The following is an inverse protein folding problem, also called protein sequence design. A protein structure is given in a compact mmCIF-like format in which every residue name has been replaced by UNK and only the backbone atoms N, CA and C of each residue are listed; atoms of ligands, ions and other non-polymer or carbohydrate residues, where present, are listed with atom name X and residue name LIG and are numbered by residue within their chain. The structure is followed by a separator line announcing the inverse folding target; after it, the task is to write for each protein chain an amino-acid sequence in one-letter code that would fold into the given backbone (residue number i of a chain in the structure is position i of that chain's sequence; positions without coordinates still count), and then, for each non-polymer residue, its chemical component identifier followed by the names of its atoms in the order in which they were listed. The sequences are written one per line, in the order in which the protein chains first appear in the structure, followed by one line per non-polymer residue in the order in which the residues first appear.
data_IF_536902583206
#
_entry.id   IF_536902583206
#
_cell.length_a   1.000
_cell.length_b   1.000
_cell.length_c   1.000
_cell.angle_alpha   90.00
_cell.angle_beta   90.00
_cell.angle_gamma   90.00
#
_symmetry.space_group_name_H-M   'P 1'
#
loop_
_entity.id
_entity.type
_entity.pdbx_description
1 polymer ?
#
# COMPACT_ATOMS: atom_id res chain seq x y z
N UNK A 1 2.58 25.18 16.94
CA UNK A 1 2.98 26.32 16.40
C UNK A 1 0.90 26.17 15.92
N UNK A 2 0.23 27.45 15.66
CA UNK A 2 -0.74 27.88 15.32
C UNK A 2 -0.54 27.77 13.64
N UNK A 3 -1.50 26.60 13.53
CA UNK A 3 -1.22 26.02 11.92
C UNK A 3 -2.01 27.14 10.91
N UNK A 4 -0.98 27.72 10.04
CA UNK A 4 -1.62 28.75 8.98
C UNK A 4 -1.55 28.22 7.78
N UNK A 5 -2.78 28.36 7.42
CA UNK A 5 -3.33 27.68 5.76
C UNK A 5 -3.65 28.94 4.63
N UNK A 6 -2.83 28.13 3.67
CA UNK A 6 -3.11 28.83 2.57
C UNK A 6 -4.17 28.16 1.62
N UNK A 7 -4.74 28.38 1.08
CA UNK A 7 -5.42 27.43 0.13
C UNK A 7 -6.63 28.48 -0.88
N UNK A 8 -6.31 26.85 -2.55
CA UNK A 8 -7.17 27.56 -3.46
C UNK A 8 -8.03 26.48 -3.88
N UNK A 9 -8.39 25.56 -2.38
CA UNK A 9 -9.25 24.55 -2.96
C UNK A 9 -10.49 24.99 -3.55
N UNK A 10 -10.84 23.69 -4.64
CA UNK A 10 -11.68 24.04 -5.15
C UNK A 10 -12.19 25.00 -6.16
N UNK A 11 -11.88 25.70 -6.59
CA UNK A 11 -11.95 27.31 -6.93
C UNK A 11 -11.63 26.98 -8.60
N UNK A 12 -11.12 25.67 -9.09
CA UNK A 12 -11.47 25.58 -10.76
C UNK A 12 -10.77 26.16 -11.18
N UNK A 13 -9.27 26.51 -11.00
CA UNK A 13 -8.43 27.94 -11.74
C UNK A 13 -7.78 26.78 -12.94
N UNK A 14 -7.68 27.43 -13.76
CA UNK A 14 -7.15 27.22 -15.40
C UNK A 14 -5.98 28.14 -14.86
N UNK A 15 -4.97 27.63 -14.07
CA UNK A 15 -3.58 28.52 -14.20
C UNK A 15 -1.96 28.14 -15.01
N UNK A 16 -2.15 28.52 -16.25
CA UNK A 16 -1.47 28.26 -17.46
C UNK A 16 0.10 28.56 -17.54
N UNK A 17 -0.06 30.04 -16.91
CA UNK A 17 0.78 30.84 -16.99
C UNK A 17 1.35 31.45 -15.57
N UNK A 18 2.59 32.71 -15.77
CA UNK A 18 2.76 33.29 -14.31
C UNK A 18 1.67 34.52 -13.95
N UNK A 19 1.28 34.64 -15.35
CA UNK A 19 0.12 35.69 -14.81
C UNK A 19 -1.33 35.64 -14.21
N UNK A 20 -1.38 34.14 -14.55
CA UNK A 20 -2.71 33.50 -14.15
C UNK A 20 -2.51 32.94 -12.67
N UNK A 21 -1.39 32.66 -12.13
CA UNK A 21 -1.21 32.25 -10.97
C UNK A 21 -1.16 33.35 -9.81
N UNK A 22 -0.12 34.48 -10.52
CA UNK A 22 0.43 35.82 -9.84
C UNK A 22 -0.51 36.19 -8.58
N UNK A 23 -1.48 36.62 -8.78
CA UNK A 23 -2.76 37.20 -7.70
C UNK A 23 -3.02 36.56 -7.29
N UNK A 24 -3.07 34.96 -6.98
CA UNK A 24 -3.39 34.09 -6.09
C UNK A 24 -2.67 33.75 -4.85
N UNK A 25 -1.05 33.98 -5.40
CA UNK A 25 -0.42 33.97 -4.47
C UNK A 25 0.05 34.94 -3.82
N UNK A 26 -0.28 36.38 -3.75
CA UNK A 26 -0.34 37.40 -3.04
C UNK A 26 -0.44 37.07 -1.47
N UNK A 27 -1.51 36.31 -1.17
CA UNK A 27 -1.48 35.40 -0.10
C UNK A 27 -0.59 34.66 0.81
N UNK A 28 0.16 33.95 -0.11
CA UNK A 28 1.03 32.89 0.54
C UNK A 28 2.42 33.58 0.82
N UNK A 29 2.14 33.80 2.42
CA UNK A 29 2.97 34.08 3.29
C UNK A 29 4.06 33.81 3.93
N UNK A 30 5.85 33.63 3.91
CA UNK A 30 6.67 33.01 4.88
C UNK A 30 6.12 31.86 6.15
N UNK A 31 5.04 32.65 6.76
CA UNK A 31 4.90 31.72 8.03
C UNK A 31 3.76 30.91 7.58
N UNK A 32 3.42 30.28 6.43
CA UNK A 32 2.33 29.73 6.10
C UNK A 32 2.90 28.28 7.01
N UNK A 33 2.11 27.49 7.24
CA UNK A 33 2.51 25.95 7.45
C UNK A 33 1.59 25.04 7.00
N UNK A 34 0.62 25.19 6.04
CA UNK A 34 -0.01 24.37 5.19
C UNK A 34 -0.51 25.16 4.16
N UNK A 35 -0.07 24.65 2.71
CA UNK A 35 -0.72 24.59 1.44
C UNK A 35 -1.33 23.79 1.23
N UNK A 36 -2.91 24.17 0.27
CA UNK A 36 -3.61 23.33 -0.32
C UNK A 36 -3.84 24.39 -1.66
N UNK A 37 -3.70 23.32 -2.49
CA UNK A 37 -4.15 23.41 -3.88
C UNK A 37 -4.68 22.66 -4.94
N UNK A 38 -5.29 21.64 -3.99
CA UNK A 38 -6.63 20.63 -4.58
C UNK A 38 -7.67 21.19 -5.64
N UNK A 39 -7.94 20.70 -6.56
CA UNK A 39 -9.02 21.40 -7.54
C UNK A 39 -8.99 22.35 -8.47
N UNK A 40 -7.59 22.78 -8.53
CA UNK A 40 -7.21 23.70 -9.71
C UNK A 40 -6.14 22.53 -11.00
N UNK A 41 -5.81 23.45 -12.05
CA UNK A 41 -5.16 23.10 -13.19
C UNK A 41 -4.00 23.60 -12.98
N UNK A 42 -2.73 22.68 -12.69
CA UNK A 42 -1.28 23.77 -12.86
C UNK A 42 -0.71 23.93 -14.33
N UNK A 43 -0.15 24.51 -14.79
CA UNK A 43 0.77 24.17 -16.19
C UNK A 43 1.70 24.83 -15.56
N UNK A 44 2.79 24.13 -16.78
CA UNK A 44 4.35 24.46 -16.47
C UNK A 44 5.22 25.99 -16.31
N UNK A 45 4.36 26.98 -16.87
CA UNK A 45 4.65 28.11 -16.33
C UNK A 45 3.59 28.75 -14.94
N UNK A 46 3.02 28.57 -14.57
CA UNK A 46 2.36 28.54 -13.53
C UNK A 46 3.13 27.85 -12.10
N UNK A 47 3.66 26.42 -11.97
CA UNK A 47 4.47 26.10 -10.92
C UNK A 47 5.83 26.62 -11.10
N UNK A 48 6.76 27.20 -12.01
CA UNK A 48 7.79 27.82 -11.79
C UNK A 48 7.12 29.56 -11.04
N UNK A 49 5.98 29.85 -11.15
CA UNK A 49 6.17 30.93 -10.32
C UNK A 49 5.86 30.60 -8.47
N UNK A 50 4.73 29.06 -9.01
CA UNK A 50 4.81 28.44 -7.71
C UNK A 50 5.72 28.17 -6.79
N UNK A 51 6.40 27.10 -7.19
CA UNK A 51 7.93 26.59 -7.15
C UNK A 51 9.01 28.16 -6.02
N UNK A 52 9.13 29.51 -6.96
CA UNK A 52 9.66 30.41 -6.44
C UNK A 52 9.19 30.66 -5.17
N UNK A 53 7.91 30.97 -4.74
CA UNK A 53 7.03 31.00 -3.88
C UNK A 53 7.68 29.92 -2.40
N UNK A 54 7.03 28.61 -2.76
CA UNK A 54 7.43 27.42 -2.11
C UNK A 54 8.90 27.20 -1.18
N UNK A 55 9.60 27.64 -2.34
CA UNK A 55 11.27 27.85 -1.63
C UNK A 55 11.72 28.51 -0.65
N UNK A 56 10.81 30.13 -0.55
CA UNK A 56 10.76 30.25 0.72
C UNK A 56 9.64 30.41 2.30
N UNK A 57 8.87 29.20 2.08
CA UNK A 57 8.35 29.03 2.87
C UNK A 57 9.24 27.73 4.03
N UNK A 58 9.62 28.32 4.86
CA UNK A 58 10.78 28.09 5.87
C UNK A 58 10.05 27.20 6.66
N UNK A 59 8.82 27.14 7.06
CA UNK A 59 7.99 26.43 8.21
C UNK A 59 6.92 25.51 7.75
N UNK A 60 6.85 25.65 6.09
CA UNK A 60 6.21 24.72 5.62
C UNK A 60 6.00 23.34 6.02
N UNK A 61 5.07 22.97 6.78
CA UNK A 61 4.89 21.14 7.16
C UNK A 61 3.99 20.22 6.48
N UNK A 62 2.75 21.49 5.21
CA UNK A 62 2.38 20.06 4.81
C UNK A 62 2.03 20.57 3.50
N UNK A 63 2.33 20.11 2.43
CA UNK A 63 1.56 20.26 1.14
C UNK A 63 0.49 19.57 0.43
N UNK A 64 -1.12 20.07 0.36
CA UNK A 64 -1.62 19.25 -0.29
C UNK A 64 -1.57 19.62 -1.93
N UNK A 65 -1.29 18.78 -2.45
CA UNK A 65 -1.20 18.84 -4.11
C UNK A 65 -1.89 17.62 -5.00
N UNK A 66 -3.39 17.39 -4.39
CA UNK A 66 -3.80 16.44 -4.72
C UNK A 66 -4.64 16.85 -5.73
N UNK A 67 -5.02 16.63 -6.84
CA UNK A 67 -5.99 16.98 -8.50
C UNK A 67 -5.00 18.42 -8.82
N UNK A 68 -4.12 18.30 -9.11
CA UNK A 68 -3.75 19.71 -9.75
C UNK A 68 -3.69 19.85 -11.08
N UNK A 69 -3.55 18.25 -11.66
CA UNK A 69 -3.22 18.37 -13.22
C UNK A 69 -4.89 17.98 -13.71
N UNK A 70 -5.77 17.99 -13.82
CA UNK A 70 -7.12 17.85 -14.19
C UNK A 70 -6.90 18.41 -15.75
N UNK A 71 -7.40 17.66 -16.46
CA UNK A 71 -7.35 18.59 -17.94
C UNK A 71 -5.54 19.03 -18.88
N UNK A 72 -4.56 18.73 -18.17
CA UNK A 72 -3.14 18.50 -18.26
C UNK A 72 -2.38 17.62 -19.33
N UNK A 73 -1.67 17.89 -20.21
CA UNK A 73 -1.14 17.20 -21.17
C UNK A 73 -0.37 16.27 -20.52
N UNK A 74 0.12 14.90 -20.71
CA UNK A 74 1.07 14.23 -20.23
C UNK A 74 2.52 14.43 -20.44
N UNK A 75 2.71 15.29 -21.25
CA UNK A 75 4.08 16.09 -21.63
C UNK A 75 4.46 17.08 -20.79
N UNK A 76 3.37 17.49 -20.08
CA UNK A 76 3.82 19.09 -19.30
C UNK A 76 3.49 18.57 -17.70
N UNK A 77 3.00 17.66 -16.99
CA UNK A 77 2.76 17.19 -15.79
C UNK A 77 4.13 16.78 -15.25
N UNK A 78 5.21 15.72 -16.55
CA UNK A 78 6.69 15.73 -15.63
C UNK A 78 7.19 16.66 -15.38
N UNK A 79 7.04 18.09 -15.93
CA UNK A 79 7.91 19.35 -15.96
C UNK A 79 7.47 19.56 -14.51
N UNK A 80 6.18 20.07 -14.83
CA UNK A 80 5.26 20.38 -13.80
C UNK A 80 5.82 19.95 -12.26
N UNK A 81 5.52 19.01 -12.15
CA UNK A 81 5.56 17.90 -11.13
C UNK A 81 7.55 17.95 -10.53
N UNK A 82 8.26 17.82 -11.64
CA UNK A 82 10.19 18.07 -11.18
C UNK A 82 10.14 19.58 -10.49
N UNK A 83 9.76 20.74 -11.48
CA UNK A 83 9.63 22.49 -10.86
C UNK A 83 8.93 22.09 -9.22
N UNK A 84 7.96 21.57 -9.30
CA UNK A 84 7.45 21.45 -8.14
C UNK A 84 8.23 20.77 -6.75
N UNK A 85 7.97 19.65 -7.05
CA UNK A 85 8.74 18.91 -6.40
C UNK A 85 10.51 19.28 -5.51
N UNK A 86 10.75 19.84 -6.64
CA UNK A 86 12.50 20.53 -6.74
C UNK A 86 12.39 21.39 -5.68
N UNK A 87 11.38 22.44 -5.71
CA UNK A 87 11.04 23.50 -4.51
C UNK A 87 11.14 22.92 -3.73
N UNK A 88 10.03 21.85 -2.99
CA UNK A 88 9.52 21.07 -1.85
C UNK A 88 10.81 20.58 -1.05
N UNK A 89 11.88 20.04 -1.77
CA UNK A 89 12.90 20.01 -1.61
C UNK A 89 13.94 21.03 -0.08
N UNK A 90 13.70 22.13 -0.46
CA UNK A 90 13.85 23.16 0.16
C UNK A 90 13.18 23.71 1.55
N UNK A 91 12.15 22.91 1.56
CA UNK A 91 11.25 22.86 3.24
C UNK A 91 11.29 21.57 3.91
N UNK A 92 12.19 22.50 4.67
CA UNK A 92 13.14 21.14 6.26
C UNK A 92 12.30 20.87 6.88
N UNK A 93 11.03 21.44 7.36
CA UNK A 93 9.61 20.75 7.91
C UNK A 93 9.01 20.35 7.50
N UNK A 94 8.75 19.95 5.74
CA UNK A 94 7.74 19.56 5.45
C UNK A 94 7.45 17.99 5.82
N UNK A 95 6.81 17.45 6.45
CA UNK A 95 6.66 16.35 6.77
C UNK A 95 5.83 15.64 6.61
N UNK A 96 4.47 16.25 5.43
CA UNK A 96 3.41 15.48 4.95
C UNK A 96 3.09 16.00 3.72
N UNK A 97 3.41 15.27 2.50
CA UNK A 97 2.72 15.52 1.24
C UNK A 97 1.93 14.74 1.10
N UNK A 98 0.80 15.09 -0.10
CA UNK A 98 -0.02 14.91 -0.74
C UNK A 98 -0.40 15.04 -2.11
N UNK A 99 -0.22 13.96 -3.15
CA UNK A 99 0.16 14.00 -4.29
C UNK A 99 -1.44 13.27 -4.94
N UNK A 100 -1.87 12.99 -4.49
CA UNK A 100 -3.36 11.93 -5.15
C UNK A 100 -4.09 12.32 -6.27
N UNK A 101 -4.44 11.88 -6.98
CA UNK A 101 -5.29 12.17 -7.57
C UNK A 101 -5.16 12.61 -9.30
N UNK A 102 -3.37 12.64 -9.28
CA UNK A 102 -3.10 13.35 -10.76
C UNK A 102 -2.45 12.12 -11.33
N UNK A 103 -3.10 12.03 -12.30
CA UNK A 103 -2.70 11.34 -13.86
C UNK A 103 -1.14 10.90 -13.62
N UNK A 104 -0.56 10.56 -13.02
CA UNK A 104 1.20 10.65 -13.25
C UNK A 104 1.36 9.10 -14.42
N UNK A 105 1.04 8.34 -14.17
CA UNK A 105 1.39 7.05 -14.61
C UNK A 105 3.30 6.88 -14.71
N UNK A 106 3.56 6.00 -15.76
CA UNK A 106 5.13 5.86 -15.67
C UNK A 106 5.69 6.95 -16.18
N UNK A 107 5.50 7.98 -16.69
CA UNK A 107 5.75 9.20 -17.16
C UNK A 107 6.45 10.30 -15.82
N UNK A 108 5.90 10.47 -14.84
CA UNK A 108 6.00 11.14 -14.35
C UNK A 108 7.35 10.52 -12.74
N UNK A 109 7.88 9.30 -12.99
CA UNK A 109 8.07 8.29 -12.00
C UNK A 109 9.81 9.26 -11.68
N UNK A 110 10.57 9.89 -12.91
CA UNK A 110 11.70 10.16 -12.61
C UNK A 110 11.51 11.87 -11.35
N UNK A 111 11.33 12.28 -11.74
CA UNK A 111 10.93 13.39 -10.73
C UNK A 111 10.58 13.13 -9.23
N UNK A 112 9.43 12.09 -8.95
CA UNK A 112 9.05 11.51 -7.71
C UNK A 112 10.37 11.05 -7.38
N UNK A 113 11.07 10.21 -7.66
CA UNK A 113 11.51 8.82 -7.26
C UNK A 113 12.95 9.87 -7.17
N UNK A 114 12.91 10.51 -7.69
CA UNK A 114 14.30 12.23 -6.98
C UNK A 114 13.98 12.53 -6.16
N UNK A 115 12.61 13.13 -5.77
CA UNK A 115 12.34 13.72 -4.18
C UNK A 115 11.77 12.75 -3.64
N UNK A 116 11.70 11.87 -3.55
CA UNK A 116 11.03 10.91 -2.55
C UNK A 116 12.66 10.29 -1.72
N UNK A 117 13.32 10.18 -2.69
CA UNK A 117 15.09 9.50 -2.27
C UNK A 117 15.78 10.88 -1.74
N UNK A 118 15.22 12.22 -1.39
CA UNK A 118 16.39 13.07 -0.75
C UNK A 118 15.61 13.44 0.52
N UNK A 119 14.15 13.89 -0.06
CA UNK A 119 13.20 14.51 0.74
C UNK A 119 13.14 13.70 2.88
N UNK A 120 14.31 13.84 3.33
CA UNK A 120 14.30 12.91 4.76
C UNK A 120 13.60 13.71 5.86
N UNK A 121 12.58 15.05 5.67
CA UNK A 121 12.03 15.38 6.62
C UNK A 121 10.63 14.43 6.39
N UNK A 122 10.23 13.64 5.24
CA UNK A 122 8.86 13.28 5.00
C UNK A 122 8.58 12.17 6.29
N UNK A 123 7.00 12.58 7.03
CA UNK A 123 6.63 11.32 8.04
C UNK A 123 5.37 11.10 7.07
N UNK A 124 4.81 11.67 6.40
CA UNK A 124 2.90 11.08 6.15
C UNK A 124 3.55 11.17 4.16
N UNK A 125 3.14 9.84 3.73
CA UNK A 125 3.51 9.99 2.00
C UNK A 125 2.43 9.77 1.40
N UNK A 126 1.01 10.63 0.81
CA UNK A 126 0.07 10.19 -0.05
C UNK A 126 0.14 10.15 -1.69
N UNK A 127 -0.37 8.86 -1.93
CA UNK A 127 0.21 9.04 -2.93
C UNK A 127 -1.11 7.98 -3.79
N UNK A 128 -2.58 8.47 -3.31
CA UNK A 128 -3.73 7.45 -3.63
C UNK A 128 -3.77 7.89 -5.32
N UNK A 129 -4.40 6.96 -5.90
CA UNK A 129 -5.26 7.09 -7.61
C UNK A 129 -4.68 8.20 -8.78
N UNK A 130 -3.24 7.46 -8.32
CA UNK A 130 -1.92 7.97 -9.51
C UNK A 130 -1.71 7.32 -10.76
N UNK A 131 -2.68 6.28 -10.58
CA UNK A 131 -2.29 5.04 -12.00
C UNK A 131 -0.76 4.76 -12.65
N UNK A 132 -0.28 4.93 -11.56
CA UNK A 132 1.45 4.31 -11.64
C UNK A 132 1.88 2.90 -12.09
N UNK A 133 1.02 2.06 -11.88
CA UNK A 133 0.97 0.44 -12.52
C UNK A 133 2.70 0.25 -11.92
N UNK A 134 2.66 -1.13 -12.01
CA UNK A 134 3.77 -1.98 -11.21
C UNK A 134 5.29 -1.64 -11.57
N UNK A 135 5.46 -0.80 -12.96
CA UNK A 135 6.98 -0.34 -12.74
C UNK A 135 7.40 0.70 -12.15
N UNK A 136 6.20 1.62 -12.03
CA UNK A 136 6.62 2.64 -11.32
C UNK A 136 6.47 2.81 -9.84
N UNK A 137 5.53 1.29 -9.45
CA UNK A 137 5.18 1.39 -8.45
C UNK A 137 6.97 0.25 -7.72
N UNK A 138 7.49 -0.52 -8.23
CA UNK A 138 8.29 -0.94 -7.97
C UNK A 138 9.22 0.23 -7.93
N UNK A 139 9.77 1.22 -8.61
CA UNK A 139 10.38 2.54 -8.75
C UNK A 139 10.33 3.39 -7.08
N UNK A 140 9.15 3.43 -6.99
CA UNK A 140 8.27 4.01 -5.73
C UNK A 140 8.77 3.42 -4.42
N UNK A 141 9.30 1.88 -4.31
CA UNK A 141 9.70 1.14 -3.90
C UNK A 141 11.13 1.74 -2.95
N UNK A 142 11.65 1.39 -4.68
CA UNK A 142 13.38 1.45 -4.34
C UNK A 142 13.65 3.01 -4.30
N UNK A 143 12.77 3.96 -4.06
CA UNK A 143 12.78 5.61 -3.60
C UNK A 143 12.97 5.61 -2.11
N UNK A 144 11.71 4.64 -1.57
CA UNK A 144 11.43 4.80 -0.46
C UNK A 144 12.78 4.09 0.62
N UNK A 145 13.47 3.05 -0.19
CA UNK A 145 14.40 2.17 0.36
C UNK A 145 15.79 3.25 0.81
N UNK A 146 15.99 4.12 -0.15
CA UNK A 146 16.86 5.24 -0.56
C UNK A 146 16.36 6.35 0.53
N UNK A 147 15.38 6.54 0.66
CA UNK A 147 14.65 7.07 1.65
C UNK A 147 15.10 6.83 3.14
N UNK A 148 14.75 6.32 3.23
CA UNK A 148 15.37 4.96 4.80
C UNK A 148 16.64 5.35 5.21
N UNK A 149 17.86 5.10 3.80
CA UNK A 149 19.36 5.33 4.23
C UNK A 149 19.75 6.39 4.32
N UNK A 150 18.77 7.70 3.51
CA UNK A 150 19.41 9.06 3.58
C UNK A 150 19.16 9.65 5.11
N UNK A 151 17.86 9.25 5.53
CA UNK A 151 17.56 9.66 6.90
C UNK A 151 18.20 8.93 8.35
N UNK A 152 18.71 7.41 7.70
CA UNK A 152 19.68 7.07 8.17
C UNK A 152 21.05 7.81 8.73
N UNK A 153 21.19 8.26 7.41
CA UNK A 153 22.83 9.39 7.75
C UNK A 153 22.72 10.80 8.61
N UNK A 154 21.59 10.92 8.72
CA UNK A 154 21.21 12.23 9.66
C UNK A 154 20.93 11.84 11.20
N UNK A 155 20.93 10.37 11.66
CA UNK A 155 21.13 10.21 12.90
C UNK A 155 20.13 9.30 13.71
N UNK A 156 19.45 9.51 14.50
CA UNK A 156 18.65 8.53 15.23
C UNK A 156 17.35 9.85 15.62
N UNK A 157 17.90 11.03 15.72
CA UNK A 157 17.07 12.10 15.91
C UNK A 157 15.78 12.50 14.35
N UNK A 158 16.03 11.42 12.82
CA UNK A 158 15.75 11.57 12.04
C UNK A 158 14.33 11.02 11.82
N UNK A 159 13.83 12.76 11.34
CA UNK A 159 12.17 12.01 11.29
C UNK A 159 11.96 10.50 10.70
N UNK A 160 11.04 9.84 11.58
CA UNK A 160 10.67 8.44 10.87
C UNK A 160 9.62 8.36 9.88
N UNK A 161 9.83 7.82 8.61
CA UNK A 161 8.37 7.40 7.84
C UNK A 161 7.08 7.16 8.35
N UNK A 162 6.23 7.40 8.59
CA UNK A 162 5.13 7.05 9.67
C UNK A 162 3.75 6.54 8.58
N UNK A 163 3.42 7.19 8.07
CA UNK A 163 2.05 6.74 7.27
C UNK A 163 2.70 6.76 5.29
N UNK A 164 1.88 5.65 4.92
CA UNK A 164 2.31 5.51 3.07
C UNK A 164 0.96 4.86 2.61
N UNK A 165 0.59 5.97 1.67
CA UNK A 165 -1.16 5.79 1.58
C UNK A 165 -0.84 6.00 -0.21
N UNK A 166 -1.11 4.56 -0.99
CA UNK A 166 -0.67 3.96 -2.35
C UNK A 166 -1.62 3.60 -2.78
N UNK A 167 -3.04 3.51 -2.51
CA UNK A 167 -3.93 2.86 -3.46
C UNK A 167 -4.43 3.25 -4.01
N UNK A 168 -4.71 2.37 -5.49
CA UNK A 168 -5.47 2.49 -6.48
C UNK A 168 -4.76 2.94 -7.31
N UNK A 169 -3.33 2.39 -7.46
CA UNK A 169 -2.21 2.89 -8.51
C UNK A 169 -1.72 1.39 -9.12
N UNK A 170 -2.85 0.48 -9.55
CA UNK A 170 -2.48 -0.72 -10.06
C UNK A 170 -1.22 -1.15 -9.72
N UNK A 171 -0.13 -0.85 -8.53
CA UNK A 171 1.08 -2.03 -8.38
C UNK A 171 1.22 -2.99 -8.41
N UNK A 172 0.00 -3.92 -8.76
CA UNK A 172 -0.11 -5.32 -8.64
C UNK A 172 1.24 -6.26 -7.96
N UNK A 173 1.44 -7.56 -8.30
CA UNK A 173 2.47 -8.56 -7.68
C UNK A 173 4.04 -8.05 -8.46
N UNK A 174 3.54 -7.45 -9.44
CA UNK A 174 5.17 -6.99 -10.28
C UNK A 174 5.88 -5.98 -9.45
N UNK A 175 5.48 -6.00 -8.06
CA UNK A 175 6.09 -4.31 -7.28
C UNK A 175 6.46 -4.82 -6.04
N UNK A 176 5.55 -6.21 -5.42
CA UNK A 176 5.42 -6.95 -3.98
C UNK A 176 6.93 -6.57 -3.28
N UNK A 177 8.14 -7.30 -4.00
CA UNK A 177 9.35 -7.06 -3.80
C UNK A 177 10.13 -5.79 -3.47
N UNK A 178 9.74 -4.71 -4.12
CA UNK A 178 10.12 -3.70 -3.60
C UNK A 178 9.72 -2.88 -2.75
N UNK A 179 8.22 -3.50 -2.13
CA UNK A 179 7.41 -3.05 -1.54
C UNK A 179 7.61 -3.53 0.04
N UNK A 180 8.14 -4.79 -0.02
CA UNK A 180 8.59 -5.63 1.40
C UNK A 180 9.83 -5.34 1.31
N UNK A 181 11.16 -4.94 0.66
CA UNK A 181 12.07 -4.06 1.06
C UNK A 181 12.54 -2.74 1.47
N UNK A 182 11.10 -1.89 0.85
CA UNK A 182 10.76 -0.50 1.56
C UNK A 182 10.33 -0.98 3.19
N UNK A 183 9.22 -1.59 3.53
CA UNK A 183 8.87 -1.94 4.70
C UNK A 183 9.71 -2.83 5.92
N UNK A 184 10.74 -3.72 5.15
CA UNK A 184 12.22 -3.45 5.82
C UNK A 184 13.12 -2.45 5.87
N UNK A 185 13.41 -1.62 5.59
CA UNK A 185 13.60 -0.84 5.61
C UNK A 185 13.98 -0.04 6.43
N UNK A 186 12.22 0.53 6.84
CA UNK A 186 11.43 1.39 7.92
C UNK A 186 10.70 0.70 8.65
N UNK A 187 11.36 0.12 9.68
CA UNK A 187 10.56 -0.60 10.52
C UNK A 187 9.61 0.56 11.55
N UNK A 188 9.56 1.47 11.09
CA UNK A 188 8.49 2.71 12.26
C UNK A 188 7.14 2.94 11.26
N UNK A 189 6.64 2.27 10.44
CA UNK A 189 5.84 2.12 9.76
C UNK A 189 4.50 2.11 10.56
N UNK A 190 3.48 3.03 11.04
CA UNK A 190 2.48 3.05 11.80
C UNK A 190 0.81 2.80 10.82
N UNK A 191 1.40 3.25 9.71
CA UNK A 191 -0.26 3.49 8.58
C UNK A 191 0.49 2.83 7.05
N UNK A 192 -0.06 1.90 6.50
CA UNK A 192 0.03 1.48 5.44
C UNK A 192 -1.24 1.48 4.40
N UNK A 193 -1.78 1.73 3.46
CA UNK A 193 -2.99 1.80 2.97
C UNK A 193 -2.17 1.42 1.23
N UNK A 194 -2.68 -0.07 0.94
CA UNK A 194 -2.40 0.01 -0.37
C UNK A 194 -3.83 -0.77 -1.25
N UNK A 195 -4.90 -0.22 -0.71
CA UNK A 195 -6.67 -0.96 -1.43
C UNK A 195 -6.58 -0.34 -2.69
N UNK A 196 -6.81 -1.31 -3.34
CA UNK A 196 -7.46 -1.20 -4.61
C UNK A 196 -6.10 -1.29 -5.74
N UNK A 197 -5.02 -2.32 -5.71
CA UNK A 197 -4.38 -2.10 -6.18
C UNK A 197 -3.79 -3.61 -7.25
N UNK A 198 -5.18 -4.42 -7.70
CA UNK A 198 -4.61 -5.32 -8.01
C UNK A 198 -3.53 -6.43 -7.67
N UNK A 199 -3.04 -6.42 -6.51
CA UNK A 199 -2.38 -7.05 -6.06
C UNK A 199 -2.98 -8.71 -5.62
N UNK A 200 -2.12 -9.63 -6.35
CA UNK A 200 -2.87 -11.04 -6.46
C UNK A 200 -2.12 -11.93 -5.09
N UNK A 201 -2.40 -13.09 -4.97
CA UNK A 201 -2.35 -13.88 -4.17
C UNK A 201 -1.19 -14.21 -3.93
N UNK A 202 0.19 -14.13 -5.00
CA UNK A 202 1.65 -14.11 -4.98
C UNK A 202 2.40 -13.10 -4.09
N UNK A 203 1.62 -12.04 -4.57
CA UNK A 203 2.16 -10.65 -4.38
C UNK A 203 1.58 -10.01 -2.99
N UNK A 204 0.34 -10.73 -2.65
CA UNK A 204 -0.09 -10.56 -0.95
C UNK A 204 0.75 -11.58 0.14
N UNK A 205 0.98 -12.86 -0.69
CA UNK A 205 1.63 -13.51 0.48
C UNK A 205 3.37 -13.01 0.43
N UNK A 206 3.72 -12.52 -0.40
CA UNK A 206 5.20 -11.64 -0.37
C UNK A 206 5.41 -10.57 0.65
N UNK A 207 3.64 -9.61 0.05
CA UNK A 207 3.91 -8.34 0.75
C UNK A 207 4.04 -8.90 2.82
N UNK A 208 2.41 -10.15 2.93
CA UNK A 208 3.12 -10.62 4.34
C UNK A 208 3.82 -11.02 5.20
N UNK A 209 4.83 -11.88 3.88
CA UNK A 209 6.01 -12.67 4.71
C UNK A 209 7.35 -11.75 4.58
N UNK A 210 7.18 -10.93 3.78
CA UNK A 210 9.12 -10.51 3.61
C UNK A 210 8.68 -8.72 4.11
N UNK A 211 7.62 -8.51 4.16
CA UNK A 211 6.97 -6.54 4.15
C UNK A 211 7.07 -6.59 5.35
N UNK A 212 5.54 -6.52 5.93
CA UNK A 212 4.69 -6.52 7.13
C UNK A 212 5.20 -6.91 8.02
N UNK A 213 5.70 -8.71 7.91
CA UNK A 213 6.73 -9.55 9.02
C UNK A 213 7.55 -8.32 9.77
N UNK A 214 7.84 -7.45 9.02
CA UNK A 214 8.89 -6.62 9.58
C UNK A 214 8.55 -5.07 10.23
N UNK A 215 7.27 -5.18 10.27
CA UNK A 215 6.73 -4.03 10.43
C UNK A 215 6.22 -3.89 12.02
N UNK A 216 6.33 -4.03 12.97
CA UNK A 216 5.78 -4.18 14.25
C UNK A 216 5.27 -3.03 15.11
N UNK A 217 5.45 -1.69 14.59
CA UNK A 217 4.85 -0.66 14.86
C UNK A 217 3.37 -0.61 14.03
N UNK A 218 3.36 -1.26 13.22
CA UNK A 218 1.76 -0.80 12.53
C UNK A 218 0.69 -0.48 13.17
N UNK A 219 -0.34 -0.15 13.55
CA UNK A 219 -1.36 0.49 14.09
C UNK A 219 -2.44 0.32 12.97
N UNK A 220 -2.68 0.98 11.82
CA UNK A 220 -3.09 0.99 10.74
C UNK A 220 -3.02 0.30 9.56
N UNK A 221 -3.90 -1.30 9.03
CA UNK A 221 -3.48 -1.79 7.62
C UNK A 221 -4.49 -1.83 6.81
N UNK A 222 -4.92 -0.98 5.48
CA UNK A 222 -5.75 -1.73 4.84
C UNK A 222 -5.49 -1.84 3.69
N UNK A 223 -5.79 -2.56 2.80
CA UNK A 223 -5.49 -3.69 1.51
C UNK A 223 -6.73 -4.23 1.06
N UNK A 224 -8.01 -3.30 1.55
CA UNK A 224 -9.43 -3.32 0.11
C UNK A 224 -9.19 -4.17 -0.81
N UNK A 225 -9.90 -4.69 -1.37
CA UNK A 225 -9.95 -5.10 -2.76
C UNK A 225 -8.72 -5.22 -3.51
N UNK A 226 -8.13 -6.14 -2.62
CA UNK A 226 -7.16 -6.99 -3.93
C UNK A 226 -7.30 -8.65 -3.74
N UNK A 227 -6.56 -9.92 -3.99
CA UNK A 227 -6.92 -10.74 -4.19
C UNK A 227 -6.04 -11.70 -3.34
N UNK A 228 -6.52 -12.29 -2.42
CA UNK A 228 -5.56 -12.77 -1.27
C UNK A 228 -5.63 -14.10 -1.63
N UNK A 229 -7.19 -14.87 -2.01
CA UNK A 229 -7.86 -16.54 -1.63
C UNK A 229 -6.58 -17.04 -0.39
N UNK A 230 -6.96 -18.50 -0.17
CA UNK A 230 -6.80 -19.45 0.68
C UNK A 230 -4.87 -18.92 1.60
N UNK A 231 -3.74 -19.00 -0.05
CA UNK A 231 -2.51 -18.37 -0.08
C UNK A 231 -1.98 -17.71 0.88
N UNK A 232 -2.66 -16.14 0.49
CA UNK A 232 -2.60 -14.29 1.08
C UNK A 232 -3.24 -14.76 2.27
N UNK A 233 -4.48 -15.45 2.56
CA UNK A 233 -4.76 -15.68 3.91
C UNK A 233 -3.96 -16.39 4.98
N UNK A 234 -3.59 -17.43 4.61
CA UNK A 234 -2.90 -18.30 5.22
C UNK A 234 -1.30 -17.50 5.16
N UNK A 235 -1.16 -16.63 4.86
CA UNK A 235 0.13 -15.70 4.77
C UNK A 235 0.31 -14.48 5.89
N UNK A 236 -1.52 -13.87 5.71
CA UNK A 236 -1.64 -13.53 6.78
C UNK A 236 -2.01 -13.91 8.45
N UNK A 237 -2.26 -15.16 8.13
CA UNK A 237 -2.45 -15.79 9.65
C UNK A 237 -0.72 -16.00 10.08
N UNK A 238 0.00 -16.39 9.54
CA UNK A 238 1.18 -16.17 10.03
C UNK A 238 1.78 -15.05 10.26
N UNK A 239 1.38 -13.90 9.91
CA UNK A 239 1.81 -12.53 10.02
C UNK A 239 1.26 -11.99 11.32
N UNK A 240 0.28 -11.95 11.36
CA UNK A 240 -0.98 -11.15 12.47
C UNK A 240 -0.89 -11.17 13.79
N UNK A 241 0.56 -11.94 14.04
CA UNK A 241 1.16 -11.95 15.32
C UNK A 241 2.27 -11.15 15.89
N UNK A 242 2.90 -10.24 14.36
CA UNK A 242 3.76 -9.45 14.88
C UNK A 242 3.77 -8.39 14.78
N UNK A 243 1.80 -7.41 14.86
CA UNK A 243 1.49 -6.38 15.00
C UNK A 243 0.68 -6.22 16.58
N UNK A 244 1.50 -5.55 17.31
CA UNK A 244 0.99 -5.77 18.99
C UNK A 244 -0.06 -4.74 18.75
N UNK A 245 0.42 -3.77 18.07
CA UNK A 245 -0.65 -2.00 18.42
C UNK A 245 -1.46 -1.96 17.42
N UNK A 246 -1.79 -3.00 16.53
CA UNK A 246 -3.12 -2.71 15.55
C UNK A 246 -4.15 -2.23 15.69
N UNK A 247 -4.24 -1.20 15.43
CA UNK A 247 -5.67 -0.45 15.63
C UNK A 247 -6.93 -0.70 14.74
N UNK A 248 -6.18 -0.86 13.33
CA UNK A 248 -7.53 -0.71 12.51
C UNK A 248 -6.85 -1.92 11.19
N UNK A 249 -7.64 -3.32 11.21
CA UNK A 249 -7.08 -4.20 9.73
C UNK A 249 -8.60 -3.84 8.75
N UNK A 250 -7.98 -3.13 7.53
CA UNK A 250 -9.35 -3.39 6.49
C UNK A 250 -8.47 -4.12 5.37
N UNK A 251 -9.51 -5.38 5.48
CA UNK A 251 -9.04 -6.50 4.20
C UNK A 251 -10.57 -7.02 3.76
N UNK A 252 -11.38 -6.06 3.18
CA UNK A 252 -12.79 -6.13 2.79
C UNK A 252 -12.41 -6.40 1.23
N UNK A 253 -13.63 -6.93 0.62
CA UNK A 253 -13.32 -7.35 -0.79
C UNK A 253 -12.05 -8.25 -0.97
N UNK A 254 -11.28 -9.12 -0.51
CA UNK A 254 -10.25 -9.58 -0.65
C UNK A 254 -9.93 -10.55 -1.00
N UNK A 255 -11.36 -11.76 -0.98
CA UNK A 255 -11.31 -13.27 -1.33
C UNK A 255 -10.53 -14.04 -0.60
N UNK A 256 -10.85 -13.92 0.92
CA UNK A 256 -10.17 -14.99 1.89
C UNK A 256 -10.32 -16.64 1.39
N UNK A 257 -11.62 -16.52 1.14
CA UNK A 257 -12.05 -17.83 1.06
C UNK A 257 -12.61 -18.43 2.15
N UNK A 258 -13.45 -19.73 1.97
CA UNK A 258 -14.21 -20.27 3.47
C UNK A 258 -12.97 -20.74 4.36
N UNK A 259 -11.70 -21.68 3.71
CA UNK A 259 -10.69 -21.87 4.33
C UNK A 259 -9.99 -21.16 4.72
N UNK A 260 -9.60 -19.94 4.08
CA UNK A 260 -9.02 -18.80 4.33
C UNK A 260 -9.54 -18.19 5.78
N UNK A 261 -10.46 -17.80 5.49
CA UNK A 261 -11.68 -17.27 6.55
C UNK A 261 -11.45 -18.08 7.95
N UNK A 262 -11.14 -19.85 7.83
CA UNK A 262 -11.47 -20.37 9.00
C UNK A 262 -9.38 -20.19 9.48
N UNK A 263 -8.56 -20.37 8.57
CA UNK A 263 -7.33 -20.31 9.22
C UNK A 263 -6.95 -18.95 9.81
N UNK A 264 -7.56 -17.64 9.51
CA UNK A 264 -7.68 -16.41 9.27
C UNK A 264 -7.96 -16.35 10.88
N UNK A 265 -9.11 -16.78 11.41
CA UNK A 265 -10.02 -17.21 12.55
C UNK A 265 -9.23 -17.89 13.74
N UNK A 266 -8.63 -18.95 13.38
CA UNK A 266 -7.92 -19.47 13.87
C UNK A 266 -6.41 -18.80 14.54
N UNK A 267 -5.47 -18.06 13.61
CA UNK A 267 -4.82 -17.62 14.04
C UNK A 267 -4.83 -16.29 14.97
N UNK A 268 -6.12 -15.58 14.76
CA UNK A 268 -6.87 -14.07 15.86
C UNK A 268 -7.08 -15.13 16.67
N UNK A 269 -7.39 -16.39 17.13
CA UNK A 269 -8.07 -16.81 18.45
C UNK A 269 -6.65 -17.52 19.15
N UNK A 270 -5.47 -17.63 18.54
CA UNK A 270 -4.34 -17.88 19.08
C UNK A 270 -3.06 -16.77 19.32
N UNK A 271 -3.89 -15.73 18.89
CA UNK A 271 -2.80 -13.98 18.91
C UNK A 271 -3.12 -13.65 20.19
N UNK A 272 -1.98 -13.24 20.71
CA UNK A 272 -2.11 -12.58 21.87
C UNK A 272 -2.04 -11.05 22.21
N UNK A 273 -1.87 -10.66 20.61
CA UNK A 273 -1.36 -9.01 20.78
C UNK A 273 -2.53 -7.76 20.27
N UNK A 274 -3.78 -8.32 20.14
CA UNK A 274 -4.70 -8.11 19.32
C UNK A 274 -5.63 -6.83 20.05
N UNK A 275 -5.55 -7.13 21.97
CA UNK A 275 -5.66 -5.86 22.64
C UNK A 275 -5.55 -4.14 22.24
N UNK A 276 -5.16 -4.37 21.23
CA UNK A 276 -5.52 -3.05 20.60
C UNK A 276 -6.09 -2.45 19.28
N UNK A 277 -6.95 -3.49 19.00
CA UNK A 277 -7.54 -3.40 17.92
C UNK A 277 -8.91 -3.14 18.09
N UNK A 278 -9.57 -1.89 17.48
CA UNK A 278 -10.21 -1.23 17.53
C UNK A 278 -11.47 -0.99 16.42
N UNK A 279 -11.08 -1.75 15.04
CA UNK A 279 -11.48 -1.47 13.99
C UNK A 279 -11.22 -2.50 13.55
N UNK A 280 -12.16 -3.42 12.77
CA UNK A 280 -12.09 -5.00 11.92
C UNK A 280 -12.80 -4.66 10.96
N UNK A 281 -12.81 -5.11 9.83
CA UNK A 281 -13.39 -4.92 8.39
C UNK A 281 -13.47 -5.93 7.44
N UNK A 282 -13.76 -6.70 7.58
CA UNK A 282 -13.72 -8.06 6.53
C UNK A 282 -15.07 -8.28 5.65
N UNK A 283 -15.66 -7.33 5.53
CA UNK A 283 -16.58 -7.71 4.07
C UNK A 283 -16.59 -7.98 3.25
N UNK A 284 -17.23 -9.06 2.22
CA UNK A 284 -17.03 -9.56 0.85
C UNK A 284 -16.26 -10.27 0.75
N UNK A 285 -15.84 -11.50 1.80
CA UNK A 285 -14.46 -11.95 2.21
C UNK A 285 -14.70 -13.82 1.84
N UNK A 286 -15.63 -13.95 1.73
CA UNK A 286 -16.25 -15.35 1.45
C UNK A 286 -16.26 -16.45 2.48
N UNK A 287 -16.09 -15.89 4.08
CA UNK A 287 -15.93 -16.18 5.39
C UNK A 287 -17.19 -17.01 5.64
N UNK A 288 -17.24 -18.21 5.67
CA UNK A 288 -18.80 -19.44 5.83
C UNK A 288 -19.15 -19.18 7.56
N UNK A 289 -19.53 -20.17 8.36
CA UNK A 289 -20.37 -20.28 9.13
C UNK A 289 -19.11 -20.50 9.99
N UNK A 290 -17.97 -21.71 9.65
CA UNK A 290 -16.81 -21.99 10.43
C UNK A 290 -16.09 -21.00 11.03
N UNK A 291 -15.57 -20.29 10.08
CA UNK A 291 -14.79 -19.41 9.98
C UNK A 291 -15.59 -18.23 10.88
N UNK A 292 -16.58 -17.50 11.12
CA UNK A 292 -17.58 -16.72 11.57
C UNK A 292 -17.29 -17.34 13.27
N UNK A 293 -17.34 -18.58 13.35
CA UNK A 293 -17.35 -18.96 15.10
C UNK A 293 -16.12 -18.88 15.70
N UNK A 294 -15.18 -19.21 14.56
CA UNK A 294 -13.98 -18.64 14.93
C UNK A 294 -13.31 -17.02 15.68
N UNK A 295 -14.15 -16.31 14.70
CA UNK A 295 -13.49 -14.82 14.62
C UNK A 295 -14.44 -14.70 16.24
N UNK A 296 -15.77 -15.30 16.58
CA UNK A 296 -16.50 -14.69 17.75
C UNK A 296 -15.49 -15.31 18.54
N UNK A 297 -15.11 -16.41 19.03
CA UNK A 297 -14.26 -17.14 20.15
C UNK A 297 -13.01 -16.36 19.83
N UNK A 298 -12.19 -15.49 18.92
CA UNK A 298 -11.18 -14.66 18.94
C UNK A 298 -11.76 -12.88 19.21
N UNK A 299 -12.46 -12.26 19.08
CA UNK A 299 -13.19 -11.39 19.14
C UNK A 299 -13.41 -11.03 21.33
N UNK A 300 -14.10 -12.55 21.44
CA UNK A 300 -14.57 -12.81 22.88
C UNK A 300 -13.32 -12.70 23.86
N UNK A 301 -11.98 -13.51 23.62
CA UNK A 301 -11.40 -13.81 24.41
C UNK A 301 -9.28 -12.76 23.86
N UNK A 302 -9.62 -12.08 22.60
CA UNK A 302 -8.60 -11.38 22.30
C UNK A 302 -8.73 -10.00 21.89
N UNK A 303 -9.83 -9.37 21.98
CA UNK A 303 -10.24 -8.40 21.00
C UNK A 303 -11.25 -7.45 21.98
N UNK A 304 -10.84 -7.40 23.23
CA UNK A 304 -11.88 -6.63 24.45
C UNK A 304 -11.67 -4.95 23.86
N UNK A 305 -11.13 -4.41 23.04
CA UNK A 305 -11.73 -2.71 22.71
C UNK A 305 -12.09 -2.78 21.23
N UNK A 306 -12.46 -4.14 20.56
CA UNK A 306 -13.37 -4.01 19.20
C UNK A 306 -14.29 -3.01 19.09
N UNK A 307 -14.76 -2.09 18.52
CA UNK A 307 -14.97 -0.99 18.47
C UNK A 307 -16.34 -1.21 17.32
N UNK A 308 -15.41 -1.79 16.23
CA UNK A 308 -16.09 -1.95 14.91
C UNK A 308 -16.05 -3.07 14.09
N UNK A 309 -17.08 -3.81 13.80
CA UNK A 309 -16.86 -5.33 13.10
C UNK A 309 -17.86 -4.77 11.39
N UNK A 310 -17.07 -5.28 10.86
CA UNK A 310 -17.81 -5.70 9.22
C UNK A 310 -17.74 -6.73 8.78
N UNK A 311 -18.84 -7.15 8.36
CA UNK A 311 -19.07 -9.22 8.13
C UNK A 311 -19.82 -8.85 6.90
N UNK A 312 -20.50 -7.92 6.61
CA UNK A 312 -21.34 -7.95 5.17
C UNK A 312 -21.03 -8.21 4.31
N UNK A 313 -21.51 -9.48 3.70
CA UNK A 313 -21.43 -10.05 2.24
C UNK A 313 -20.54 -11.26 2.57
N UNK A 314 -20.38 -11.86 3.67
CA UNK A 314 -19.97 -13.44 3.93
C UNK A 314 -20.91 -13.98 3.47
N UNK A 315 -20.52 -15.52 3.44
CA UNK A 315 -21.25 -16.73 3.03
C UNK A 315 -21.82 -17.90 4.61
N UNK A 316 -22.75 -16.65 5.08
CA UNK A 316 -23.45 -17.16 6.21
C UNK A 316 -25.24 -15.96 6.24
N UNK A 317 -26.09 -16.69 6.39
CA UNK A 317 -27.22 -15.67 6.52
C UNK A 317 -27.22 -14.53 7.85
N UNK A 318 -27.91 -13.43 7.32
CA UNK A 318 -27.97 -12.55 8.53
C UNK A 318 -28.33 -12.61 9.52
N UNK A 319 -29.31 -13.85 10.04
CA UNK A 319 -29.88 -14.78 11.55
C UNK A 319 -29.68 -15.37 11.81
N UNK A 320 -28.14 -16.17 11.43
CA UNK A 320 -26.90 -17.43 11.85
C UNK A 320 -27.06 -16.69 13.59
N UNK A 321 -27.35 -18.25 14.15
CA UNK A 321 -26.90 -18.53 15.82
C UNK A 321 -25.99 -17.57 16.16
N UNK A 322 -24.77 -17.29 15.37
CA UNK A 322 -23.60 -16.72 15.73
C UNK A 322 -23.26 -15.25 15.67
N UNK A 323 -24.68 -15.33 14.61
CA UNK A 323 -24.76 -13.29 14.94
C UNK A 323 -25.43 -12.72 16.00
N UNK A 324 -26.36 -13.21 16.82
CA UNK A 324 -26.81 -13.26 17.88
C UNK A 324 -25.47 -13.47 19.34
N UNK A 325 -24.97 -14.21 19.09
CA UNK A 325 -23.45 -14.32 20.20
C UNK A 325 -22.53 -12.91 20.21
N UNK A 326 -22.14 -12.89 18.60
CA UNK A 326 -21.46 -11.33 18.19
C UNK A 326 -22.30 -10.24 19.14
N UNK A 327 -23.48 -9.54 18.62
CA UNK A 327 -24.37 -8.87 19.36
C UNK A 327 -24.24 -8.71 20.94
N UNK A 328 -24.39 -10.14 21.42
CA UNK A 328 -24.78 -10.24 22.88
C UNK A 328 -23.16 -9.58 23.27
N UNK A 329 -22.01 -10.12 22.79
CA UNK A 329 -20.82 -9.50 23.21
C UNK A 329 -20.72 -7.99 23.47
N UNK A 330 -21.39 -6.89 22.48
CA UNK A 330 -20.87 -5.89 22.12
C UNK A 330 -21.95 -5.26 23.13
N UNK A 331 -23.20 -5.98 23.32
CA UNK A 331 -24.46 -5.35 24.14
C UNK A 331 -23.72 -5.21 25.78
N UNK A 332 -23.04 -6.85 25.84
CA UNK A 332 -22.75 -6.66 27.53
C UNK A 332 -21.12 -6.01 27.85
N UNK A 333 -20.31 -5.81 26.80
CA UNK A 333 -19.62 -4.80 26.77
C UNK A 333 -19.95 -3.11 27.10
N UNK A 334 -21.70 -2.52 26.45
CA UNK A 334 -21.91 -1.44 26.24
C UNK A 334 -21.42 -0.85 24.99
N UNK A 335 -20.74 -1.38 24.43
CA UNK A 335 -19.69 -0.39 23.08
C UNK A 335 -19.88 -1.62 22.15
N UNK A 336 -19.15 -1.11 20.90
CA UNK A 336 -19.31 -1.74 19.88
C UNK A 336 -20.38 -2.05 18.69
N UNK A 337 -19.72 -2.09 17.72
CA UNK A 337 -20.86 -2.42 16.75
C UNK A 337 -20.83 -3.26 15.36
N UNK A 338 -21.55 -4.14 15.07
CA UNK A 338 -21.49 -4.90 13.66
C UNK A 338 -22.52 -4.24 12.59
N UNK A 339 -21.41 -4.40 11.34
CA UNK A 339 -22.47 -3.84 10.63
C UNK A 339 -24.02 -4.20 10.05
N UNK A 340 -24.87 -3.38 9.40
CA UNK A 340 -26.06 -4.00 8.49
C UNK A 340 -25.62 -4.94 7.67
N UNK A 341 -25.69 -6.70 7.80
CA UNK A 341 -25.90 -7.38 7.33
C UNK A 341 -26.83 -7.79 6.11
N UNK A 342 -26.59 -7.20 5.01
CA UNK A 342 -27.58 -8.01 3.72
C UNK A 342 -28.00 -9.03 3.80
N UNK A 343 -29.10 -9.54 3.40
CA UNK A 343 -29.77 -10.82 3.39
C UNK A 343 -29.47 -11.44 1.89
N UNK A 344 -28.58 -12.45 2.10
CA UNK A 344 -27.72 -13.03 0.82
C UNK A 344 -28.71 -14.05 0.60
N UNK A 345 -29.53 -13.84 -0.33
CA UNK A 345 -29.91 -15.05 -1.83
C UNK A 345 -29.26 -16.10 -1.74
N UNK A 346 -29.51 -17.20 -0.94
CA UNK A 346 -28.59 -18.76 -1.11
C UNK A 346 -28.70 -18.82 -2.78
N UNK A 347 -27.59 -18.30 -3.33
CA UNK A 347 -27.28 -19.25 -4.87
C UNK A 347 -27.04 -20.76 -4.49
N UNK A 348 -27.81 -21.58 -5.11
CA UNK A 348 -28.13 -22.45 -4.63
C UNK A 348 -26.84 -23.26 -5.39
N UNK A 349 -25.66 -23.78 -4.79
CA UNK A 349 -24.48 -24.04 -5.14
C UNK A 349 -24.80 -25.51 -5.23
N UNK A 350 -24.83 -26.10 -6.78
CA UNK A 350 -24.81 -27.31 -7.31
C UNK A 350 -23.18 -27.51 -7.79
N UNK A 351 -22.44 -26.57 -7.96
CA UNK A 351 -21.95 -26.38 -9.03
C UNK A 351 -20.20 -25.83 -8.37
N UNK A 352 -19.72 -24.83 -7.07
CA UNK A 352 -18.59 -24.73 -6.52
C UNK A 352 -17.55 -25.42 -5.70
N UNK A 353 -18.17 -26.75 -5.03
CA UNK A 353 -17.23 -27.57 -4.62
C UNK A 353 -16.29 -28.19 -5.49
N UNK A 354 -16.40 -28.26 -6.78
CA UNK A 354 -15.39 -28.79 -7.81
C UNK A 354 -14.21 -27.41 -7.72
N UNK A 355 -14.50 -26.43 -8.10
CA UNK A 355 -13.32 -25.46 -7.96
C UNK A 355 -12.39 -25.05 -6.93
N UNK A 356 -12.86 -25.42 -5.78
CA UNK A 356 -11.60 -25.22 -4.97
C UNK A 356 -10.95 -26.32 -4.88
N UNK A 357 -10.75 -27.54 -5.36
CA UNK A 357 -10.25 -29.02 -5.61
C UNK A 357 -9.09 -28.52 -7.03
N UNK A 358 -9.97 -27.90 -7.90
CA UNK A 358 -9.20 -27.56 -9.17
C UNK A 358 -8.21 -26.82 -9.04
N UNK A 359 -7.69 -25.73 -8.28
CA UNK A 359 -7.33 -24.87 -7.76
C UNK A 359 -6.41 -24.96 -6.76
N UNK A 360 -7.05 -25.82 -5.85
CA UNK A 360 -5.35 -26.98 -5.31
C UNK A 360 -4.75 -27.54 -5.78
N UNK A 361 -5.21 -28.32 -7.03
CA UNK A 361 -4.85 -28.98 -7.87
C UNK A 361 -3.47 -28.40 -8.82
N UNK A 362 -3.93 -27.59 -9.24
CA UNK A 362 -3.02 -26.47 -10.13
C UNK A 362 -2.13 -26.18 -9.58
N UNK A 363 -2.26 -25.31 -8.16
CA UNK A 363 -1.09 -24.86 -7.29
C UNK A 363 -0.12 -25.59 -7.14
N UNK A 364 -0.51 -27.35 -6.66
CA UNK A 364 0.62 -27.77 -6.29
C UNK A 364 1.57 -28.08 -7.45
N UNK A 365 0.47 -28.53 -9.04
CA UNK A 365 1.14 -28.47 -10.24
C UNK A 365 2.28 -27.22 -10.21
N UNK A 366 1.96 -26.49 -10.25
CA UNK A 366 2.72 -24.85 -10.32
C UNK A 366 3.91 -24.71 -9.24
N UNK A 367 3.44 -25.22 -7.89
CA UNK A 367 4.96 -25.37 -7.23
C UNK A 367 5.71 -26.61 -7.57
N UNK A 368 5.58 -27.81 -8.18
CA UNK A 368 5.80 -28.97 -8.31
C UNK A 368 6.41 -28.21 -9.48
N UNK A 369 6.15 -27.77 -10.95
CA UNK A 369 7.16 -26.87 -11.72
C UNK A 369 8.23 -26.03 -11.54
N UNK A 370 7.92 -25.04 -10.14
CA UNK A 370 8.95 -24.18 -9.95
C UNK A 370 10.04 -25.17 -9.03
N UNK A 371 9.50 -26.22 -8.17
CA UNK A 371 10.65 -26.70 -7.79
C UNK A 371 11.53 -27.49 -8.77
N UNK A 372 11.22 -27.62 -9.36
CA UNK A 372 11.82 -29.05 -10.50
C UNK A 372 12.30 -28.18 -11.24
N UNK A 373 12.30 -26.82 -11.92
CA UNK A 373 12.58 -25.87 -12.50
C UNK A 373 14.16 -25.26 -11.75
N UNK A 374 14.06 -25.18 -10.52
CA UNK A 374 15.19 -24.65 -9.45
C UNK A 374 16.45 -25.62 -9.36
N UNK A 375 15.54 -27.14 -8.90
CA UNK A 375 16.51 -28.34 -9.17
C UNK A 375 17.02 -28.44 -10.13
N UNK A 376 16.74 -27.95 -11.22
CA UNK A 376 17.13 -28.41 -12.68
C UNK A 376 18.64 -27.15 -13.27
N UNK A 377 18.25 -25.96 -12.55
CA UNK A 377 19.28 -24.73 -12.49
C UNK A 377 20.38 -25.24 -11.48
N UNK A 378 20.21 -25.88 -9.97
CA UNK A 378 21.14 -26.24 -9.53
C UNK A 378 21.74 -27.19 -9.68
N UNK A 379 21.40 -28.20 -10.48
CA UNK A 379 22.27 -29.25 -10.95
C UNK A 379 23.72 -28.72 -12.02
N UNK A 380 24.64 -28.58 -11.61
CA UNK A 380 25.89 -28.66 -12.24
C UNK A 380 26.32 -29.06 -13.51
N UNK A 381 25.78 -28.68 -14.68
CA UNK A 381 26.46 -29.19 -16.01
C UNK A 381 28.14 -28.76 -15.57
N UNK A 382 28.53 -29.94 -15.64
CA UNK A 382 30.30 -30.21 -15.67
C UNK A 382 30.65 -29.61 -17.37
N UNK A 383 31.55 -29.13 -17.27
CA UNK A 383 32.09 -28.42 -18.88
C UNK A 383 32.60 -29.80 -19.16
N UNK A 384 32.19 -30.18 -19.95
CA UNK A 384 32.71 -30.99 -21.33
C UNK A 384 34.07 -30.38 -22.12
N UNK A 385 35.22 -29.85 -21.88
CA UNK A 385 35.99 -29.92 -22.57
C UNK A 385 35.97 -30.26 -23.56
N UNK A 386 35.36 -29.79 -24.76
CA UNK A 386 35.36 -30.30 -25.95
C UNK A 386 36.83 -29.46 -27.08
N UNK A 387 37.65 -30.63 -26.63
CA UNK A 387 39.20 -30.33 -27.40
C UNK A 387 39.13 -29.52 -28.88
N UNK A 388 37.61 -29.43 -29.68
CA UNK A 388 37.55 -28.58 -30.71
C UNK A 388 37.59 -27.25 -30.33
N UNK A 389 37.12 -26.55 -29.18
CA UNK A 389 37.31 -24.87 -29.49
C UNK A 389 38.87 -24.57 -28.92
N UNK A 390 39.67 -25.21 -28.78
CA UNK A 390 41.50 -24.72 -28.12
C UNK A 390 41.94 -24.50 -29.93
N UNK A 391 41.76 -25.94 -30.16
CA UNK A 391 42.16 -25.80 -31.77
C UNK A 391 42.14 -24.88 -32.51
N UNK A 392 40.96 -24.20 -32.43
CA UNK A 392 40.06 -23.08 -33.44
C UNK A 392 40.83 -22.12 -33.06
N UNK A 393 40.71 -21.73 -31.73
CA UNK A 393 41.50 -20.36 -31.47
C UNK A 393 43.19 -20.25 -32.13
N UNK A 394 44.05 -21.66 -31.79
CA UNK A 394 45.34 -21.48 -32.45
C UNK A 394 45.31 -21.08 -33.45
N UNK A 395 44.44 -21.83 -34.44
CA UNK A 395 44.57 -21.41 -36.04
C UNK A 395 44.19 -20.17 -36.36
N UNK A 396 43.40 -19.34 -35.48
CA UNK A 396 43.07 -17.89 -36.17
C UNK A 396 43.98 -16.82 -35.45
N UNK A 397 44.90 -17.26 -34.39
CA UNK A 397 45.90 -16.76 -33.99
C UNK A 397 47.47 -16.30 -35.23
N UNK A 398 47.33 -17.52 -35.85
CA UNK A 398 48.60 -17.52 -36.94
C UNK A 398 48.32 -17.15 -38.54
N UNK A 399 47.13 -16.40 -38.45
CA UNK A 399 46.75 -15.51 -39.80
C UNK A 399 46.49 -14.19 -39.45
N UNK A 400 47.23 -13.73 -37.78
CA UNK A 400 46.90 -11.87 -38.15
C UNK A 400 48.38 -11.61 -38.24
#
# INVERSE_FOLDING_TARGET
MTEKTFSLEGKALKLDTEADIAPHLEGLTTDVTKVVFKGNTIGVEASQALADKLKTLKDLEVADLSDIYTGRLREEIPKSLDIILTALLNCKKLHTIDLSDNAFGIATIDPLESFLAKHTPLEHLILANNGFGPEAGSRIGKALVKLAEAKKELGEDSPKLETVVCGRNRLENGSMEAWAEFLSAHGTIKELRLYQNGIRQEGIEHLFLHGLSASPHLEKLDLQDNTFTLRGATALSKTVASWNGLKELQISDCLLTAKGGEAFGRALLECSGLHTLEVLKLQYNEIDANGLKLLIDAIAKNMPNLKALELNGNRFPEDHEHIDSLNQIFEDRGFGELDELDDMEEETDDEDEDEDEEEEEEEQERESITRDADAAESENVAPEKSKTVDDLADQIAKDL
#
